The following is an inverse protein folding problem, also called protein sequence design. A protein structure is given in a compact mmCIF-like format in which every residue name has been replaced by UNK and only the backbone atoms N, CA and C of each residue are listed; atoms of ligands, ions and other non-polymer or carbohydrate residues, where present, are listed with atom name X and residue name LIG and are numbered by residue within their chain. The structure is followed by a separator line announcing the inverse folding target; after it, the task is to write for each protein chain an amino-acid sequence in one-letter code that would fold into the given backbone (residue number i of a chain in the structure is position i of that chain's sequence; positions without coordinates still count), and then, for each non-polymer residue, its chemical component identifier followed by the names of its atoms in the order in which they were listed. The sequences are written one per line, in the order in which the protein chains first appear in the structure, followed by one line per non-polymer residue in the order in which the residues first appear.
data_IF_597534662449
#
_entry.id   IF_597534662449
#
_cell.length_a   1.000
_cell.length_b   1.000
_cell.length_c   1.000
_cell.angle_alpha   90.00
_cell.angle_beta   90.00
_cell.angle_gamma   90.00
#
_symmetry.space_group_name_H-M   'P 1'
#
loop_
_entity.id
_entity.type
_entity.pdbx_description
1 polymer ?
#
# COMPACT_ATOMS: atom_id res chain seq x y z
N UNK A 1 3.07 -23.70 -16.72
CA UNK A 1 1.78 -23.26 -15.58
C UNK A 1 1.31 -21.89 -15.71
N UNK A 2 0.12 -22.15 -15.39
CA UNK A 2 -0.69 -21.05 -15.30
C UNK A 2 -0.87 -20.63 -14.21
N UNK A 3 -0.10 -19.09 -13.88
CA UNK A 3 -0.11 -18.20 -13.31
C UNK A 3 -1.60 -18.08 -13.02
N UNK A 4 -2.71 -18.79 -12.19
CA UNK A 4 -3.82 -18.38 -12.17
C UNK A 4 -4.12 -16.74 -10.49
N UNK A 5 -3.40 -16.30 -11.23
CA UNK A 5 -3.52 -14.85 -10.01
C UNK A 5 -5.21 -14.58 -9.65
N UNK A 6 -5.31 -15.06 -8.63
CA UNK A 6 -6.65 -15.61 -7.56
C UNK A 6 -7.21 -13.87 -7.16
N UNK A 7 -8.20 -13.42 -7.77
CA UNK A 7 -8.70 -11.65 -7.30
C UNK A 7 -8.83 -11.75 -5.63
N UNK A 8 -8.66 -10.51 -5.73
CA UNK A 8 -8.74 -10.21 -4.26
C UNK A 8 -10.36 -10.60 -3.90
N UNK A 9 -10.24 -11.01 -2.81
CA UNK A 9 -12.14 -11.54 -2.26
C UNK A 9 -13.11 -9.71 -1.93
N UNK A 10 -13.99 -10.07 -1.73
CA UNK A 10 -15.04 -9.03 -1.91
C UNK A 10 -14.42 -8.39 -0.31
N UNK A 11 -13.78 -7.52 -0.07
CA UNK A 11 -13.22 -6.67 1.37
C UNK A 11 -14.14 -6.36 2.15
N UNK A 12 -15.39 -6.10 1.60
CA UNK A 12 -16.80 -5.24 2.54
C UNK A 12 -16.96 -6.49 3.52
N UNK A 13 -16.86 -7.48 3.30
CA UNK A 13 -17.09 -8.77 4.72
C UNK A 13 -16.13 -8.44 5.93
N UNK A 14 -14.56 -7.62 5.79
CA UNK A 14 -14.14 -7.28 6.92
C UNK A 14 -14.71 -6.31 7.83
N UNK A 15 -15.36 -5.61 6.81
CA UNK A 15 -16.34 -4.16 7.43
C UNK A 15 -17.33 -4.84 8.87
N UNK A 16 -18.00 -5.76 8.59
CA UNK A 16 -18.46 -6.52 9.54
C UNK A 16 -18.02 -7.04 10.51
N UNK A 17 -16.50 -7.29 10.78
CA UNK A 17 -15.89 -7.54 11.88
C UNK A 17 -16.24 -6.56 12.98
N UNK A 18 -16.29 -6.15 14.15
CA UNK A 18 -16.17 -5.46 14.93
C UNK A 18 -15.44 -4.61 15.63
N UNK A 19 -14.36 -5.48 15.96
CA UNK A 19 -12.64 -4.97 15.88
C UNK A 19 -12.11 -4.18 14.87
N UNK A 20 -12.55 -4.73 13.46
CA UNK A 20 -12.08 -3.70 12.37
C UNK A 20 -13.44 -2.58 12.03
N UNK A 21 -14.28 -2.33 12.62
CA UNK A 21 -15.47 -1.50 12.28
C UNK A 21 -14.56 -0.38 13.68
N UNK A 22 -14.76 -0.75 14.90
CA UNK A 22 -14.56 0.28 15.52
C UNK A 22 -13.21 0.96 15.09
N UNK A 23 -11.86 -0.22 15.06
CA UNK A 23 -10.63 0.68 14.33
C UNK A 23 -10.70 1.35 13.32
N UNK A 24 -11.94 1.52 12.18
CA UNK A 24 -11.73 2.52 11.15
C UNK A 24 -12.76 3.62 11.39
N UNK A 25 -13.36 3.32 12.59
CA UNK A 25 -14.49 4.49 12.55
C UNK A 25 -14.02 5.75 12.52
N UNK A 26 -12.92 6.43 12.90
CA UNK A 26 -12.42 7.50 13.64
C UNK A 26 -11.67 8.27 12.26
N UNK A 27 -11.73 7.14 11.11
CA UNK A 27 -11.11 7.76 9.66
C UNK A 27 -11.91 8.07 8.60
N UNK A 28 -11.62 8.32 7.61
CA UNK A 28 -12.40 9.00 6.42
C UNK A 28 -12.63 7.67 5.38
N UNK A 29 -13.85 7.67 4.97
CA UNK A 29 -14.03 6.08 4.13
C UNK A 29 -13.33 5.44 2.86
N UNK A 30 -12.99 6.61 2.64
CA UNK A 30 -11.60 6.82 1.53
C UNK A 30 -10.69 6.19 2.05
N UNK A 31 -10.04 6.67 2.86
CA UNK A 31 -8.68 5.74 3.91
C UNK A 31 -9.01 4.53 4.33
N UNK A 32 -10.45 4.29 4.70
CA UNK A 32 -11.13 2.48 5.33
C UNK A 32 -10.73 1.73 3.95
N UNK A 33 -11.21 2.52 2.67
CA UNK A 33 -11.27 1.53 1.77
C UNK A 33 -9.91 1.26 1.39
N UNK A 34 -8.91 2.10 1.21
CA UNK A 34 -7.48 1.85 0.49
C UNK A 34 -7.03 0.75 1.54
N UNK A 35 -7.35 1.26 3.02
CA UNK A 35 -6.31 0.21 3.49
C UNK A 35 -7.01 -1.19 4.08
N UNK A 36 -8.04 -1.68 3.70
CA UNK A 36 -8.35 -2.88 3.78
C UNK A 36 -7.42 -3.95 3.04
N UNK A 37 -7.50 -3.55 1.42
CA UNK A 37 -6.53 -4.76 0.56
C UNK A 37 -5.32 -4.63 1.13
N UNK A 38 -4.71 -3.71 1.55
CA UNK A 38 -3.19 -3.70 2.11
C UNK A 38 -3.81 -4.27 2.97
N UNK A 39 -3.87 -4.55 4.19
CA UNK A 39 -4.50 -5.49 5.37
C UNK A 39 -4.09 -6.74 5.15
N UNK A 40 -5.17 -7.21 4.24
CA UNK A 40 -5.62 -8.59 3.63
C UNK A 40 -4.35 -8.84 3.20
N UNK A 41 -3.65 -8.32 1.82
CA UNK A 41 -2.13 -8.57 1.21
C UNK A 41 -1.16 -8.56 2.67
N UNK A 42 -1.28 -8.23 3.57
CA UNK A 42 -0.41 -8.16 4.61
C UNK A 42 -0.53 -9.65 5.53
N UNK A 43 -1.77 -9.89 5.41
CA UNK A 43 -2.07 -10.68 6.33
C UNK A 43 -2.94 -10.58 7.41
N UNK A 44 -2.57 -9.32 8.02
CA UNK A 44 -3.41 -8.60 9.07
C UNK A 44 -4.98 -8.79 8.98
N UNK A 45 -5.47 -8.82 8.42
CA UNK A 45 -6.82 -9.78 8.76
C UNK A 45 -6.99 -11.02 9.13
N UNK A 46 -5.92 -11.87 9.62
CA UNK A 46 -5.90 -13.10 9.98
C UNK A 46 -6.53 -13.10 11.94
N UNK A 47 -6.55 -13.80 12.00
CA UNK A 47 -6.93 -14.08 13.59
C UNK A 47 -5.88 -13.53 14.45
N UNK A 48 -4.85 -14.07 14.07
CA UNK A 48 -3.45 -13.43 14.80
C UNK A 48 -2.82 -12.16 14.46
N UNK A 49 -3.49 -11.29 13.57
CA UNK A 49 -3.06 -10.32 12.47
C UNK A 49 -1.88 -10.57 11.76
N UNK A 50 -1.71 -11.66 11.14
CA UNK A 50 -0.69 -12.07 10.42
C UNK A 50 0.75 -12.08 11.71
N UNK A 51 0.96 -12.28 12.69
CA UNK A 51 1.99 -12.35 13.12
C UNK A 51 3.33 -13.11 12.79
N UNK A 52 4.53 -12.47 12.06
CA UNK A 52 5.29 -13.34 12.00
C UNK A 52 7.29 -13.05 12.64
N UNK A 53 7.37 -14.33 12.72
CA UNK A 53 8.79 -14.21 13.65
C UNK A 53 9.85 -14.94 13.48
N UNK A 54 9.90 -15.00 12.31
CA UNK A 54 10.77 -16.01 11.23
C UNK A 54 12.37 -14.95 11.21
N UNK A 55 13.10 -16.04 12.16
CA UNK A 55 15.08 -15.45 12.00
C UNK A 55 15.26 -15.05 11.18
N UNK A 56 14.83 -15.28 9.70
CA UNK A 56 15.53 -15.17 8.54
C UNK A 56 14.99 -13.73 7.65
N UNK A 57 13.86 -13.77 8.63
CA UNK A 57 13.20 -11.85 8.29
C UNK A 57 14.04 -10.90 8.52
N UNK A 58 14.45 -9.76 7.63
CA UNK A 58 15.22 -8.53 7.89
C UNK A 58 14.46 -7.57 8.78
N UNK A 59 13.13 -7.85 8.60
CA UNK A 59 12.26 -6.93 9.32
C UNK A 59 12.29 -7.02 10.68
N UNK A 60 12.34 -8.44 10.87
CA UNK A 60 12.34 -9.18 12.59
C UNK A 60 10.22 -9.69 12.47
N UNK A 61 10.55 -9.33 14.23
CA UNK A 61 8.70 -9.59 14.43
C UNK A 61 7.78 -8.40 13.89
N UNK A 62 6.74 -9.20 12.77
CA UNK A 62 5.76 -8.46 12.17
C UNK A 62 4.60 -8.66 12.81
N UNK A 63 3.62 -7.54 12.79
CA UNK A 63 2.05 -7.89 12.76
C UNK A 63 1.63 -6.98 12.10
N UNK A 64 0.24 -7.00 11.56
CA UNK A 64 -0.11 -6.58 10.46
C UNK A 64 0.22 -5.62 9.56
N UNK A 65 1.10 -6.52 8.95
CA UNK A 65 2.50 -5.73 7.87
C UNK A 65 3.29 -4.65 8.81
N UNK A 66 3.11 -4.23 10.02
CA UNK A 66 4.30 -3.43 10.51
C UNK A 66 5.30 -4.15 11.17
N UNK A 67 6.47 -3.99 11.09
CA UNK A 67 7.58 -4.74 11.71
C UNK A 67 8.28 -3.72 12.76
N UNK A 68 9.36 -4.69 13.79
CA UNK A 68 10.16 -4.45 14.70
C UNK A 68 11.19 -3.20 14.34
N UNK A 69 11.91 -3.68 13.17
CA UNK A 69 12.95 -2.81 12.71
C UNK A 69 12.27 -1.62 12.77
N UNK A 70 11.34 -1.07 11.70
CA UNK A 70 10.55 0.02 11.17
C UNK A 70 9.87 0.78 13.02
N UNK A 71 9.72 0.16 13.84
CA UNK A 71 8.90 0.93 14.58
C UNK A 71 9.90 0.12 15.88
N UNK A 72 11.05 0.43 16.13
CA UNK A 72 11.95 -0.24 16.96
C UNK A 72 11.21 -0.28 18.57
N UNK A 73 10.11 1.22 18.96
CA UNK A 73 10.13 1.17 20.40
C UNK A 73 8.57 0.73 20.50
N UNK A 74 7.70 0.41 19.14
CA UNK A 74 6.24 -0.84 19.87
C UNK A 74 6.37 -2.14 19.95
N UNK A 75 5.63 -2.50 20.76
CA UNK A 75 5.11 -3.85 20.73
C UNK A 75 4.53 -4.68 20.03
N UNK A 76 5.85 -4.98 19.14
CA UNK A 76 4.89 -5.42 17.70
C UNK A 76 4.03 -6.74 18.04
N UNK A 77 5.05 -7.88 18.81
CA UNK A 77 4.07 -8.62 19.41
C UNK A 77 2.30 -8.43 20.27
N UNK A 78 2.28 -7.35 20.81
CA UNK A 78 0.62 -6.99 21.36
C UNK A 78 0.33 -5.91 20.60
N UNK A 79 0.61 -5.39 19.53
CA UNK A 79 0.43 -4.82 18.29
C UNK A 79 -1.49 -4.68 18.49
N UNK A 80 -2.21 -4.00 17.86
CA UNK A 80 -3.64 -3.94 18.08
C UNK A 80 -3.90 -3.56 16.29
N UNK A 81 -5.10 -4.37 15.59
CA UNK A 81 -5.07 -3.49 14.28
C UNK A 81 -5.61 -2.03 14.41
N UNK A 82 -5.94 -1.05 15.08
CA UNK A 82 -6.79 -0.04 15.67
C UNK A 82 -4.86 0.44 15.80
N UNK A 83 -3.85 0.45 16.48
CA UNK A 83 -3.11 0.74 16.64
C UNK A 83 -2.49 0.59 15.32
N UNK A 84 -2.30 -0.56 14.44
CA UNK A 84 -1.61 -0.71 13.17
C UNK A 84 -2.12 0.37 12.20
N UNK A 85 -3.07 0.91 12.08
CA UNK A 85 -4.40 1.61 10.75
C UNK A 85 -3.91 2.99 11.61
N UNK A 86 -3.28 3.54 12.98
CA UNK A 86 -3.55 4.51 13.26
C UNK A 86 -1.64 5.05 12.67
N UNK A 87 -0.95 4.04 12.41
CA UNK A 87 0.22 3.79 12.06
C UNK A 87 0.01 4.31 10.72
N UNK A 88 -0.33 3.47 10.04
CA UNK A 88 -0.49 3.49 8.14
C UNK A 88 -1.19 5.09 7.95
N UNK A 89 -2.43 5.47 8.85
CA UNK A 89 -2.77 6.82 8.28
C UNK A 89 -1.74 7.85 8.61
N UNK A 90 -1.11 8.08 9.67
CA UNK A 90 -0.04 8.95 10.20
C UNK A 90 1.21 8.59 9.28
N UNK A 91 1.86 7.74 8.65
CA UNK A 91 3.08 7.57 8.53
C UNK A 91 3.01 7.65 6.72
N UNK A 92 1.90 7.09 6.37
CA UNK A 92 2.36 7.02 5.10
C UNK A 92 0.71 8.00 4.21
N UNK A 93 -0.75 7.65 5.04
CA UNK A 93 -1.51 7.92 4.14
C UNK A 93 -1.59 9.93 4.11
N UNK A 94 -1.50 10.28 5.56
CA UNK A 94 -1.08 11.78 6.00
C UNK A 94 -0.08 12.28 4.90
N UNK A 95 1.30 11.43 5.10
CA UNK A 95 2.73 11.99 4.51
C UNK A 95 2.36 12.03 3.18
N UNK A 96 1.95 10.93 2.22
CA UNK A 96 1.43 10.60 0.88
C UNK A 96 0.52 11.99 0.08
N UNK A 97 -0.20 12.47 1.19
CA UNK A 97 -1.53 13.65 0.76
C UNK A 97 -2.73 12.68 -0.30
N UNK A 98 -2.39 11.46 0.57
CA UNK A 98 -3.43 10.61 -0.16
C UNK A 98 -4.63 10.78 -0.01
N UNK A 99 -5.56 11.80 0.33
CA UNK A 99 -6.70 12.25 0.91
C UNK A 99 -7.48 12.78 0.00
N UNK A 100 -5.95 13.76 -0.63
CA UNK A 100 -5.95 14.60 -1.78
C UNK A 100 -6.13 14.22 -3.23
N UNK A 101 -5.56 12.60 -3.19
CA UNK A 101 -5.68 11.96 -4.89
C UNK A 101 -6.72 11.31 -5.56
N UNK A 102 -7.13 11.22 -6.76
CA UNK A 102 -8.16 10.41 -6.93
C UNK A 102 -8.21 8.93 -6.45
N UNK A 103 -9.57 8.44 -6.87
CA UNK A 103 -9.81 7.06 -6.35
C UNK A 103 -8.55 6.19 -7.55
N UNK A 104 -8.26 5.21 -6.41
CA UNK A 104 -6.68 4.67 -7.46
C UNK A 104 -5.50 4.85 -7.35
N UNK A 105 -5.64 6.10 -7.61
CA UNK A 105 -4.25 6.96 -7.43
C UNK A 105 -3.72 7.08 -5.80
N UNK A 106 -5.07 6.79 -5.61
CA UNK A 106 -4.67 7.12 -3.53
C UNK A 106 -3.89 5.67 -2.80
N UNK A 107 -4.53 4.76 -3.37
CA UNK A 107 -4.67 3.29 -3.00
C UNK A 107 -2.92 2.93 -3.81
N UNK A 108 -2.84 3.25 -5.13
CA UNK A 108 -1.38 2.30 -5.52
C UNK A 108 0.01 3.52 -4.84
N UNK A 109 -0.34 4.64 -4.29
CA UNK A 109 0.34 5.64 -3.50
C UNK A 109 0.56 5.65 -2.43
N UNK A 110 -0.46 4.76 -1.76
CA UNK A 110 -0.48 5.10 0.25
C UNK A 110 0.43 3.37 -0.18
N UNK A 111 -0.36 2.00 -0.54
CA UNK A 111 0.54 0.66 -0.88
C UNK A 111 2.06 1.00 -1.17
N UNK A 112 2.30 1.83 -3.08
CA UNK A 112 3.75 2.17 -2.74
C UNK A 112 4.43 3.05 -1.98
N UNK A 113 4.41 3.57 -1.10
CA UNK A 113 4.74 4.00 -0.04
C UNK A 113 5.18 3.49 0.97
N UNK A 114 4.20 1.60 1.75
CA UNK A 114 4.50 1.11 1.85
C UNK A 114 5.69 0.16 1.74
N UNK A 115 5.87 0.20 0.43
CA UNK A 115 6.64 -0.76 -0.21
C UNK A 115 8.24 -0.47 -0.38
N UNK A 116 7.94 0.67 -0.50
CA UNK A 116 9.00 1.55 -1.18
C UNK A 116 9.54 2.48 -0.13
N UNK A 117 8.93 3.07 0.75
CA UNK A 117 9.36 4.43 1.42
C UNK A 117 8.34 5.42 0.70
N UNK A 118 7.93 6.98 1.25
CA UNK A 118 7.06 7.76 1.40
C UNK A 118 8.49 8.42 0.43
N UNK A 119 9.43 8.98 0.60
CA UNK A 119 10.49 9.55 -0.42
C UNK A 119 10.40 8.92 -1.65
N UNK A 120 10.88 7.99 -1.55
CA UNK A 120 11.18 7.35 -2.87
C UNK A 120 9.40 6.90 -3.99
N UNK A 121 8.43 6.87 -2.99
CA UNK A 121 7.02 6.75 -3.99
C UNK A 121 6.68 8.23 -4.10
N UNK A 122 7.40 9.25 -3.51
CA UNK A 122 6.88 10.51 -3.56
C UNK A 122 7.87 10.79 -5.04
N UNK A 123 8.75 10.55 -5.48
CA UNK A 123 9.38 10.67 -6.53
C UNK A 123 9.73 9.99 -7.38
N UNK A 124 8.46 8.73 -7.55
CA UNK A 124 7.45 8.11 -8.61
C UNK A 124 6.44 8.54 -9.15
N UNK A 125 5.42 9.02 -8.02
CA UNK A 125 4.39 9.88 -8.27
C UNK A 125 4.90 11.12 -9.10
N UNK A 126 5.86 11.48 -8.72
CA UNK A 126 5.94 13.16 -9.17
C UNK A 126 6.50 12.74 -10.71
N UNK A 127 7.13 12.28 -10.93
CA UNK A 127 7.62 11.19 -12.29
C UNK A 127 6.75 10.91 -13.29
N UNK A 128 5.91 10.12 -12.87
CA UNK A 128 4.27 9.93 -13.48
C UNK A 128 3.48 10.83 -13.50
N UNK A 129 3.37 11.98 -12.98
CA UNK A 129 2.61 13.33 -13.01
C UNK A 129 3.22 14.41 -13.73
N UNK A 130 4.40 14.53 -13.85
CA UNK A 130 5.58 15.44 -14.61
C UNK A 130 5.83 16.46 -13.81
N UNK A 131 5.57 16.70 -12.80
CA UNK A 131 5.84 17.06 -11.43
C UNK A 131 7.74 16.69 -11.35
N UNK A 132 7.98 17.78 -10.91
CA UNK A 132 9.92 17.76 -10.05
C UNK A 132 10.03 16.30 -8.94
N UNK A 133 11.22 15.93 -9.27
CA UNK A 133 10.76 14.64 -8.75
C UNK A 133 12.01 14.62 -7.18
N UNK A 134 11.49 15.85 -6.83
CA UNK A 134 12.09 16.11 -5.24
C UNK A 134 11.68 15.30 -3.87
N UNK A 135 11.18 14.23 -4.62
CA UNK A 135 10.41 13.15 -3.14
C UNK A 135 9.60 14.10 -1.89
N UNK A 136 9.49 15.29 -1.99
CA UNK A 136 8.68 16.41 -1.75
C UNK A 136 6.92 16.61 -1.63
N UNK A 137 6.12 16.31 -1.82
CA UNK A 137 4.47 16.01 -2.04
C UNK A 137 4.26 17.66 -1.97
N UNK A 138 3.76 18.73 -2.17
CA UNK A 138 3.03 19.30 -2.13
C UNK A 138 2.80 20.37 -3.66
N UNK A 139 1.94 21.60 -2.96
CA UNK A 139 0.85 22.33 -3.59
C UNK A 139 1.24 22.08 -5.41
N UNK A 140 2.37 21.97 -5.83
CA UNK A 140 2.97 21.57 -7.13
C UNK A 140 2.73 20.52 -7.62
N UNK A 141 2.82 19.39 -6.72
CA UNK A 141 2.97 18.20 -7.13
C UNK A 141 1.31 17.70 -6.85
N UNK A 142 1.10 18.27 -6.33
CA UNK A 142 -0.78 17.95 -6.08
C UNK A 142 -1.84 18.46 -7.24
N UNK A 143 -1.09 19.52 -7.44
CA UNK A 143 -1.65 20.30 -8.62
C UNK A 143 -1.19 19.28 -10.35
N UNK A 144 -0.47 19.08 -10.23
CA UNK A 144 0.03 18.08 -11.61
C UNK A 144 -0.40 17.04 -11.55
N UNK A 145 -0.59 16.12 -10.37
CA UNK A 145 -1.36 14.63 -10.20
C UNK A 145 -2.59 15.34 -10.61
N UNK A 146 -3.80 16.23 -9.91
CA UNK A 146 -5.18 16.44 -10.50
C UNK A 146 -5.02 16.92 -11.64
N UNK A 147 -3.92 17.39 -12.94
CA UNK A 147 -4.23 17.55 -13.98
C UNK A 147 -3.82 16.24 -15.20
N UNK A 148 -3.62 15.25 -14.77
CA UNK A 148 -3.55 13.79 -15.08
C UNK A 148 -4.78 13.06 -15.00
N UNK A 149 -5.39 12.30 -16.11
CA UNK A 149 -6.35 11.72 -16.33
C UNK A 149 -5.95 10.35 -15.10
N UNK A 150 -6.88 10.02 -14.31
CA UNK A 150 -6.52 8.93 -13.20
C UNK A 150 -6.16 7.42 -13.88
N UNK A 151 -7.10 7.30 -14.90
CA UNK A 151 -6.55 5.94 -15.60
C UNK A 151 -5.32 5.83 -15.71
N UNK A 152 -4.97 6.87 -16.48
CA UNK A 152 -3.44 6.92 -16.85
C UNK A 152 -2.47 7.43 -15.74
N UNK A 153 -2.81 7.84 -15.30
CA UNK A 153 -1.26 7.45 -13.77
C UNK A 153 -1.45 6.93 -12.96
N UNK A 154 -2.91 5.67 -12.36
CA UNK A 154 -2.43 4.63 -12.21
C UNK A 154 -1.93 3.53 -13.21
N UNK A 155 -1.80 3.43 -14.55
CA UNK A 155 -1.04 2.48 -15.11
C UNK A 155 0.26 3.20 -15.37
N UNK A 156 0.89 4.38 -14.80
CA UNK A 156 2.28 4.85 -14.84
C UNK A 156 2.87 4.69 -13.98
N UNK A 157 1.67 4.40 -12.51
CA UNK A 157 2.25 4.10 -11.54
C UNK A 157 2.87 2.62 -11.15
N UNK A 158 1.92 2.02 -11.65
CA UNK A 158 2.03 0.30 -11.74
C UNK A 158 3.39 0.12 -12.64
N UNK A 159 3.69 0.48 -13.55
CA UNK A 159 4.93 0.59 -14.35
C UNK A 159 6.26 0.71 -13.72
N UNK A 160 5.56 2.32 -13.32
CA UNK A 160 6.97 2.75 -12.61
C UNK A 160 7.47 1.63 -11.02
N UNK A 161 6.37 0.75 -10.20
CA UNK A 161 6.63 -0.09 -9.17
C UNK A 161 7.48 -0.96 -9.62
N UNK A 162 6.45 -1.31 -10.48
CA UNK A 162 7.32 -2.72 -11.05
C UNK A 162 8.83 -2.26 -11.86
N UNK A 163 9.13 -1.26 -12.33
CA UNK A 163 10.12 -1.44 -12.90
C UNK A 163 11.47 -1.29 -11.90
N UNK A 164 10.71 -0.55 -10.56
CA UNK A 164 11.71 -0.27 -9.69
C UNK A 164 12.01 -1.94 -8.75
N UNK A 165 10.97 -2.58 -8.54
CA UNK A 165 11.31 -4.05 -8.17
C UNK A 165 12.15 -4.60 -9.07
N UNK A 166 12.05 -4.76 -10.21
CA UNK A 166 12.96 -5.47 -11.19
C UNK A 166 14.62 -4.66 -10.77
N UNK A 167 14.64 -3.20 -10.97
CA UNK A 167 16.00 -2.76 -10.58
C UNK A 167 16.09 -3.11 -8.93
N UNK A 168 15.88 -3.21 -8.26
CA UNK A 168 16.26 -4.30 -6.55
C UNK A 168 16.79 -5.14 -7.13
N UNK A 169 15.99 -6.18 -7.62
CA UNK A 169 16.62 -7.56 -7.76
C UNK A 169 18.09 -7.54 -8.60
N UNK A 170 17.99 -6.78 -9.88
CA UNK A 170 19.76 -6.71 -10.58
C UNK A 170 20.41 -5.81 -9.41
N UNK A 171 20.18 -4.89 -8.26
CA UNK A 171 20.81 -4.54 -7.93
C UNK A 171 21.89 -5.34 -6.50
N UNK A 172 20.54 -6.17 -6.08
CA UNK A 172 20.92 -6.92 -5.35
C UNK A 172 19.96 -8.38 -5.38
N UNK A 173 20.98 -9.58 -5.51
CA UNK A 173 20.82 -10.53 -6.39
C UNK A 173 19.62 -11.59 -5.01
N UNK A 174 20.15 -11.31 -3.93
CA UNK A 174 19.24 -11.67 -2.54
C UNK A 174 17.92 -11.53 -2.29
N UNK A 175 17.48 -9.99 -3.31
CA UNK A 175 16.10 -10.02 -2.71
C UNK A 175 15.13 -10.94 -4.23
N UNK A 176 15.99 -11.68 -4.80
CA UNK A 176 15.02 -12.52 -6.29
C UNK A 176 13.79 -13.35 -5.81
N UNK A 177 14.15 -14.57 -4.68
CA UNK A 177 13.14 -14.89 -4.07
C UNK A 177 11.88 -14.31 -3.48
N UNK A 178 11.98 -12.55 -3.56
CA UNK A 178 10.38 -11.83 -3.59
C UNK A 178 9.88 -11.55 -4.28
N UNK A 179 10.77 -11.34 -5.95
CA UNK A 179 10.35 -10.84 -6.90
C UNK A 179 8.60 -10.92 -7.79
N UNK A 180 8.29 -12.27 -7.22
CA UNK A 180 7.39 -12.63 -7.61
C UNK A 180 6.35 -12.05 -6.61
N UNK A 181 6.09 -12.70 -5.39
CA UNK A 181 5.37 -11.72 -4.74
C UNK A 181 4.66 -10.36 -4.26
N UNK A 182 6.25 -9.51 -4.87
CA UNK A 182 6.05 -7.96 -5.29
C UNK A 182 5.29 -7.71 -6.29
N UNK A 183 5.28 -8.56 -7.39
CA UNK A 183 4.40 -8.62 -9.04
C UNK A 183 3.02 -8.77 -8.45
N UNK A 184 2.68 -9.82 -7.80
CA UNK A 184 1.49 -10.14 -7.86
C UNK A 184 1.18 -8.96 -6.58
N UNK A 185 1.47 -8.65 -6.05
CA UNK A 185 0.80 -7.34 -4.79
C UNK A 185 0.52 -6.47 -5.53
N UNK A 186 1.66 -6.23 -6.24
CA UNK A 186 1.43 -4.75 -7.61
C UNK A 186 0.12 -4.97 -8.72
N UNK A 187 0.00 -6.57 -8.71
CA UNK A 187 -1.00 -6.66 -9.92
C UNK A 187 -2.32 -6.41 -8.99
N UNK A 188 -2.74 -7.69 -7.71
CA UNK A 188 -4.02 -7.33 -7.33
C UNK A 188 -4.38 -5.89 -6.70
N UNK A 189 -3.36 -4.70 -6.75
CA UNK A 189 -3.35 -3.35 -5.85
C UNK A 189 -3.94 -2.56 -7.25
N UNK A 190 -3.52 -3.02 -8.40
CA UNK A 190 -3.51 -2.52 -9.82
C UNK A 190 -4.66 -2.68 -10.13
N UNK A 191 -5.30 -3.95 -9.94
CA UNK A 191 -6.71 -4.62 -10.81
C UNK A 191 -7.55 -3.91 -9.38
N UNK A 192 -7.45 -4.20 -8.34
CA UNK A 192 -8.37 -3.23 -7.49
C UNK A 192 -8.58 -1.35 -7.88
N UNK A 193 -7.37 -0.82 -8.02
CA UNK A 193 -7.37 0.24 -7.90
C UNK A 193 -8.41 0.98 -9.13
N UNK A 194 -8.17 0.00 -10.78
CA UNK A 194 -8.82 -0.01 -11.82
C UNK A 194 -10.31 -0.38 -11.56
N UNK A 195 -10.90 -1.54 -10.81
CA UNK A 195 -12.14 -1.85 -10.56
C UNK A 195 -12.68 -0.07 -9.95
N UNK A 196 -12.46 0.33 -8.55
CA UNK A 196 -12.54 1.92 -8.22
C UNK A 196 -13.25 2.82 -9.13
N UNK A 197 -11.90 2.82 -9.81
CA UNK A 197 -12.22 4.08 -11.35
C UNK A 197 -12.92 3.93 -12.36
N UNK A 198 -13.84 2.36 -12.10
CA UNK A 198 -14.55 1.58 -13.04
C UNK A 198 -16.03 1.76 -12.86
N UNK A 199 -15.85 2.03 -11.38
CA UNK A 199 -17.18 2.17 -10.33
C UNK A 199 -17.75 0.35 -10.64
N UNK A 200 -16.91 -0.74 -10.38
CA UNK A 200 -17.42 -2.12 -9.94
C UNK A 200 -17.21 -2.33 -8.60
N UNK A 201 -17.29 -1.55 -8.08
CA UNK A 201 -17.29 -1.96 -6.03
C UNK A 201 -18.20 -0.84 -5.73
N UNK A 202 -19.45 -0.48 -6.06
CA UNK A 202 -19.83 0.19 -5.59
C UNK A 202 -21.26 -0.37 -5.56
#
# INVERSE_FOLDING_TARGET
MRLTLTPLPNLSCFNQRPEVQAALAPYSLKFAHCILPILYLEGGLRADGGLNDVASDRGGLTKYGISQRAYPTIDIKNLTIAHAIRLYHRDYWRAMYCEQLDNGVDLLTLDGAINHGSFAMSQILQRASGAKADGRIGPNTLKAVSSCAPQSLVARLSVNRGRKYARICTNDASQKPNLEGWFNRLAHISEYAFAELWGQHG
#
